data_IF_174674429285
#
_entry.id   IF_174674429285
#
_cell.length_a   1.000
_cell.length_b   1.000
_cell.length_c   1.000
_cell.angle_alpha   90.00
_cell.angle_beta   90.00
_cell.angle_gamma   90.00
#
_symmetry.space_group_name_H-M   'P 1'
#
loop_
_entity.id
_entity.type
_entity.pdbx_description
1 polymer ?
#
# COMPACT_ATOMS: atom_id res chain seq x y z
N UNK A 1 17.42 -16.20 -2.06
CA UNK A 1 17.57 -14.72 -1.52
C UNK A 1 19.03 -16.17 -0.46
N UNK A 2 20.28 -15.52 -0.35
CA UNK A 2 21.31 -16.23 0.72
C UNK A 2 20.34 -16.32 1.91
N UNK A 3 20.61 -17.32 2.42
CA UNK A 3 20.67 -17.99 3.98
C UNK A 3 20.93 -17.33 4.68
N UNK A 4 22.43 -16.37 4.19
CA UNK A 4 22.77 -15.20 5.61
C UNK A 4 21.70 -13.83 6.13
N UNK A 5 21.05 -13.38 4.73
CA UNK A 5 20.15 -12.59 4.84
C UNK A 5 19.18 -12.93 5.83
N UNK A 6 18.04 -13.96 5.68
CA UNK A 6 17.15 -14.24 6.47
C UNK A 6 17.84 -14.45 8.17
N UNK A 7 19.18 -15.48 8.40
CA UNK A 7 19.62 -15.27 9.75
C UNK A 7 19.32 -14.27 10.52
N UNK A 8 20.02 -12.97 10.00
CA UNK A 8 20.16 -11.37 10.16
C UNK A 8 19.12 -11.21 11.05
N UNK A 9 17.25 -11.29 10.51
CA UNK A 9 16.24 -10.92 11.05
C UNK A 9 16.02 -11.91 12.23
N UNK A 10 16.18 -12.96 12.09
CA UNK A 10 15.88 -13.86 13.23
C UNK A 10 16.61 -13.75 14.30
N UNK A 11 17.83 -13.19 14.21
CA UNK A 11 19.02 -13.07 14.93
C UNK A 11 18.72 -11.87 16.44
N UNK A 12 17.77 -10.39 15.45
CA UNK A 12 17.40 -9.74 16.58
C UNK A 12 16.02 -9.92 17.29
N UNK A 13 15.36 -10.66 16.69
CA UNK A 13 14.36 -11.30 17.59
C UNK A 13 14.17 -11.54 19.12
N UNK A 14 15.24 -12.09 19.75
CA UNK A 14 15.52 -12.29 20.80
C UNK A 14 15.65 -11.10 21.70
N UNK A 15 15.68 -9.78 21.17
CA UNK A 15 16.51 -8.78 21.67
C UNK A 15 15.27 -7.24 21.62
N UNK A 16 13.28 -7.93 20.98
CA UNK A 16 12.82 -7.12 21.03
C UNK A 16 11.69 -7.77 22.26
N UNK A 17 10.77 -6.71 22.55
CA UNK A 17 10.18 -7.18 23.09
C UNK A 17 8.34 -7.81 22.65
N UNK A 18 8.34 -7.72 21.49
CA UNK A 18 7.35 -8.32 21.00
C UNK A 18 7.68 -9.19 19.45
N UNK A 19 8.30 -10.02 19.64
CA UNK A 19 8.93 -10.94 18.42
C UNK A 19 7.97 -12.11 17.62
N UNK A 20 6.46 -11.96 17.88
CA UNK A 20 5.87 -12.28 17.30
C UNK A 20 5.31 -11.22 16.04
N UNK A 21 5.53 -9.92 16.08
CA UNK A 21 4.89 -8.96 15.59
C UNK A 21 6.08 -8.77 14.03
N UNK A 22 7.17 -9.68 13.86
CA UNK A 22 7.94 -9.71 12.98
C UNK A 22 8.44 -11.09 12.38
N UNK A 23 8.30 -11.89 13.06
CA UNK A 23 8.04 -12.95 12.99
C UNK A 23 7.84 -13.72 11.30
N UNK A 24 5.76 -13.23 10.82
CA UNK A 24 5.75 -13.83 9.53
C UNK A 24 5.41 -15.10 9.85
N UNK A 25 4.94 -15.98 8.61
CA UNK A 25 4.71 -17.40 8.59
C UNK A 25 3.28 -17.28 9.68
N UNK A 26 2.24 -16.38 9.80
CA UNK A 26 1.06 -16.50 10.30
C UNK A 26 -0.17 -17.76 9.44
N UNK A 27 -1.16 -18.11 9.99
CA UNK A 27 -2.01 -18.93 9.79
C UNK A 27 -2.55 -18.06 8.40
N UNK A 28 -2.63 -18.48 7.21
CA UNK A 28 -3.45 -17.99 6.14
C UNK A 28 -2.33 -17.01 5.13
N UNK A 29 -1.19 -16.55 5.82
CA UNK A 29 -0.07 -16.13 4.91
C UNK A 29 0.51 -16.85 3.57
N UNK A 30 0.16 -15.95 2.53
CA UNK A 30 0.71 -16.33 1.57
C UNK A 30 2.27 -16.38 1.09
N UNK A 31 3.09 -17.02 0.90
CA UNK A 31 4.77 -17.38 0.68
C UNK A 31 4.87 -17.53 -0.86
N UNK A 32 5.19 -16.14 -1.67
CA UNK A 32 5.89 -16.89 -3.08
C UNK A 32 6.92 -16.80 -2.75
N UNK A 33 7.46 -17.56 -4.10
CA UNK A 33 8.92 -17.40 -4.69
C UNK A 33 9.16 -16.07 -5.41
N UNK A 34 9.49 -15.40 -5.04
CA UNK A 34 9.93 -13.91 -5.53
C UNK A 34 10.41 -14.36 -6.63
N UNK A 35 11.48 -15.05 -7.46
CA UNK A 35 12.11 -15.50 -8.26
C UNK A 35 10.75 -15.73 -9.24
N UNK A 36 10.18 -16.54 -9.34
CA UNK A 36 8.63 -16.91 -10.30
C UNK A 36 7.61 -15.95 -10.12
N UNK A 37 7.47 -15.00 -9.49
CA UNK A 37 6.62 -14.14 -10.12
C UNK A 37 7.55 -12.57 -11.14
N UNK A 38 6.41 -12.00 -11.64
CA UNK A 38 6.80 -11.22 -12.40
C UNK A 38 7.16 -9.69 -11.74
N UNK A 39 6.08 -9.63 -11.05
CA UNK A 39 6.29 -8.31 -10.55
C UNK A 39 5.65 -8.39 -8.60
N UNK A 40 6.52 -7.98 -7.75
CA UNK A 40 6.70 -7.72 -6.27
C UNK A 40 6.15 -6.46 -5.93
N UNK A 41 4.70 -6.11 -4.93
CA UNK A 41 4.70 -5.61 -4.16
C UNK A 41 4.84 -5.38 -2.78
N UNK A 42 5.41 -4.55 -1.84
CA UNK A 42 5.41 -3.93 -0.26
C UNK A 42 4.11 -3.40 -0.21
N UNK A 43 3.36 -4.42 0.16
CA UNK A 43 2.31 -3.72 1.18
C UNK A 43 2.59 -3.16 2.24
N UNK A 44 2.95 -1.41 2.45
CA UNK A 44 2.99 -0.97 3.63
C UNK A 44 2.01 -0.25 4.57
N UNK A 45 1.87 -0.84 5.86
CA UNK A 45 1.13 0.34 6.66
C UNK A 45 1.79 0.86 7.55
N UNK A 46 1.72 2.74 7.65
CA UNK A 46 2.65 3.00 8.21
C UNK A 46 2.59 3.42 9.59
N UNK A 47 2.27 2.21 10.32
CA UNK A 47 1.86 2.06 11.53
C UNK A 47 2.50 1.20 12.39
N UNK A 48 2.07 0.55 13.73
CA UNK A 48 2.35 -0.63 14.31
C UNK A 48 2.09 -1.73 13.73
N UNK A 49 2.35 -2.99 13.73
CA UNK A 49 1.70 -4.20 13.50
C UNK A 49 0.49 -4.50 13.66
N UNK A 50 -0.23 -4.05 15.14
CA UNK A 50 -1.40 -4.16 15.84
C UNK A 50 -2.24 -3.53 15.18
N UNK A 51 -1.98 -2.54 14.33
CA UNK A 51 -2.92 -1.60 13.83
C UNK A 51 -3.18 -1.87 12.55
N UNK A 52 -1.82 -2.31 11.96
CA UNK A 52 -2.18 -2.70 10.53
C UNK A 52 -2.83 -3.45 10.27
N UNK A 53 -2.61 -5.21 11.19
CA UNK A 53 -3.26 -5.94 10.77
C UNK A 53 -4.75 -5.82 11.19
N UNK A 54 -4.99 -4.87 12.30
CA UNK A 54 -6.36 -4.85 12.28
C UNK A 54 -7.02 -4.00 11.15
N UNK A 55 -6.30 -3.56 9.64
CA UNK A 55 -7.14 -2.63 8.82
C UNK A 55 -7.20 -3.35 7.45
N UNK A 56 -8.87 -3.63 7.65
CA UNK A 56 -9.34 -4.45 6.06
C UNK A 56 -9.11 -4.02 5.15
N UNK A 57 -8.66 -2.74 4.31
CA UNK A 57 -8.58 -2.60 3.39
C UNK A 57 -6.98 -3.57 2.75
N UNK A 58 -6.00 -3.34 4.00
CA UNK A 58 -4.77 -3.93 3.45
C UNK A 58 -4.79 -5.67 3.22
N UNK A 59 -5.56 -5.87 3.97
CA UNK A 59 -6.28 -7.61 3.90
C UNK A 59 -6.65 -7.93 2.30
N UNK A 60 -7.81 -6.69 1.53
CA UNK A 60 -8.26 -7.03 0.30
C UNK A 60 -7.20 -7.10 -0.30
N UNK A 61 -6.41 -5.88 -0.23
CA UNK A 61 -5.51 -5.59 -1.52
C UNK A 61 -3.95 -7.07 -1.62
N UNK A 62 -4.05 -7.36 -0.25
CA UNK A 62 -2.99 -8.59 0.06
C UNK A 62 -3.78 -9.54 -0.93
N UNK A 63 -4.62 -10.16 -0.19
CA UNK A 63 -5.48 -11.30 -1.05
C UNK A 63 -5.57 -11.20 -2.44
N UNK A 64 -6.21 -9.90 -3.32
CA UNK A 64 -6.56 -10.13 -4.31
C UNK A 64 -5.08 -10.05 -5.38
N UNK A 65 -4.10 -9.02 -4.89
CA UNK A 65 -2.34 -9.31 -5.78
C UNK A 65 -2.13 -10.92 -5.41
N UNK A 66 -2.24 -11.53 -4.39
CA UNK A 66 -1.75 -12.56 -4.24
C UNK A 66 -2.46 -13.74 -4.87
N UNK A 67 -3.54 -13.67 -5.27
CA UNK A 67 -4.69 -14.80 -6.00
C UNK A 67 -4.13 -14.61 -7.19
N UNK A 68 -3.29 -13.56 -7.85
CA UNK A 68 -2.71 -13.94 -9.74
C UNK A 68 -1.11 -14.17 -9.25
N UNK A 69 -0.84 -15.23 -9.96
CA UNK A 69 0.24 -15.79 -9.79
C UNK A 69 1.72 -15.00 -10.23
N UNK A 70 1.48 -14.14 -10.98
CA UNK A 70 2.58 -13.72 -11.95
C UNK A 70 3.31 -12.78 -10.40
N UNK A 71 1.73 -12.50 -9.57
CA UNK A 71 2.53 -11.26 -8.62
C UNK A 71 2.36 -11.93 -7.29
N UNK A 72 3.58 -10.70 -6.62
CA UNK A 72 3.84 -11.41 -5.11
C UNK A 72 3.75 -9.68 -4.48
N UNK A 73 2.40 -10.06 -2.98
CA UNK A 73 2.08 -8.86 -2.09
C UNK A 73 2.79 -9.53 -1.07
N UNK A 74 3.97 -8.49 -0.18
CA UNK A 74 4.05 -8.81 1.38
C UNK A 74 3.48 -7.53 1.94
N UNK A 75 4.22 -8.23 3.48
CA UNK A 75 3.53 -7.37 4.05
C UNK A 75 4.52 -6.13 4.86
N UNK A 76 4.17 -5.44 5.22
CA UNK A 76 5.14 -4.33 5.97
C UNK A 76 4.44 -3.44 6.83
N UNK A 77 4.68 -3.47 7.96
CA UNK A 77 4.71 -2.49 9.36
C UNK A 77 5.76 -1.55 9.88
N UNK A 78 5.35 -0.58 10.30
CA UNK A 78 6.45 0.07 11.17
C UNK A 78 6.64 -0.63 12.69
N UNK A 79 8.28 -0.27 12.81
CA UNK A 79 9.00 -0.91 13.60
C UNK A 79 8.33 -0.23 14.59
N UNK A 80 8.27 -1.47 15.88
CA UNK A 80 8.53 -0.50 17.05
C UNK A 80 9.79 -0.33 17.77
N UNK A 81 10.30 0.97 18.38
CA UNK A 81 11.28 1.51 18.93
C UNK A 81 12.41 0.71 19.06
N UNK A 82 12.20 -0.26 19.61
CA UNK A 82 13.09 -1.41 20.13
C UNK A 82 13.60 -2.47 19.02
N UNK A 83 12.54 -2.44 17.76
CA UNK A 83 13.52 -3.32 16.58
C UNK A 83 13.74 -2.30 15.68
N UNK A 84 13.63 -0.76 15.53
CA UNK A 84 14.18 0.04 15.17
C UNK A 84 15.71 0.47 15.33
N UNK A 85 15.72 0.34 16.40
CA UNK A 85 17.05 0.59 17.09
C UNK A 85 18.13 -0.55 16.52
N UNK A 86 17.44 -1.91 16.82
CA UNK A 86 18.32 -2.85 16.18
C UNK A 86 18.49 -2.68 14.70
N UNK A 87 17.55 -2.78 14.13
CA UNK A 87 18.19 -2.29 12.58
C UNK A 87 18.97 -1.14 12.28
N UNK A 88 19.13 0.21 12.85
CA UNK A 88 19.79 0.84 12.68
C UNK A 88 21.11 1.18 12.85
N UNK A 89 21.19 0.05 14.54
CA UNK A 89 22.34 -0.07 14.99
C UNK A 89 23.23 -1.05 14.23
N UNK A 90 22.77 -2.02 13.47
CA UNK A 90 23.60 -2.70 13.15
C UNK A 90 23.12 -2.66 11.47
N UNK A 91 22.85 -1.75 10.33
CA UNK A 91 22.79 -1.23 9.94
C UNK A 91 21.80 -2.32 8.64
N UNK A 92 20.77 -2.78 9.19
CA UNK A 92 20.13 -3.92 8.58
C UNK A 92 18.83 -3.00 7.89
N UNK A 93 18.62 -3.27 6.96
CA UNK A 93 17.12 -2.36 5.88
C UNK A 93 16.07 -2.98 6.70
N UNK A 94 14.99 -2.69 6.48
CA UNK A 94 13.69 -3.01 6.96
C UNK A 94 13.19 -4.01 5.64
N UNK A 95 12.59 -4.47 6.04
CA UNK A 95 12.36 -6.05 5.54
C UNK A 95 10.39 -6.35 5.11
N UNK A 96 10.49 -7.20 4.45
CA UNK A 96 8.93 -7.39 4.32
C UNK A 96 8.73 -8.96 5.74
N UNK A 97 7.39 -9.30 6.00
CA UNK A 97 7.16 -10.01 7.10
C UNK A 97 7.60 -11.70 6.11
N UNK A 98 6.60 -11.94 4.77
CA UNK A 98 6.61 -13.37 4.37
C UNK A 98 8.26 -13.65 4.22
N UNK A 99 8.90 -13.20 3.11
CA UNK A 99 10.18 -13.29 2.90
C UNK A 99 11.28 -12.92 3.44
N UNK A 100 11.01 -11.72 4.25
CA UNK A 100 12.47 -11.09 4.79
C UNK A 100 12.91 -10.59 3.97
N UNK A 101 12.20 -9.87 2.69
CA UNK A 101 12.60 -8.99 1.43
C UNK A 101 13.63 -7.73 1.71
N UNK A 102 14.17 -7.04 1.76
CA UNK A 102 14.27 -5.72 2.03
C UNK A 102 13.73 -4.60 1.03
N UNK A 103 12.91 -3.87 1.67
CA UNK A 103 12.48 -2.71 1.27
C UNK A 103 12.45 -2.46 -0.20
N UNK A 104 14.08 -1.86 -0.55
CA UNK A 104 14.64 -1.30 -1.76
C UNK A 104 14.75 -2.37 -2.44
N UNK A 105 14.13 -4.03 -2.55
CA UNK A 105 14.64 -5.06 -3.68
C UNK A 105 13.31 -5.24 -4.01
N UNK A 106 12.27 -4.56 -3.39
CA UNK A 106 10.75 -4.65 -4.00
C UNK A 106 10.60 -3.64 -5.56
N UNK A 107 9.68 -4.44 -6.59
CA UNK A 107 9.66 -3.69 -7.76
C UNK A 107 8.58 -2.32 -7.45
N UNK A 108 8.04 -2.36 -6.45
CA UNK A 108 6.66 -1.04 -6.05
C UNK A 108 6.56 -1.37 -4.22
N UNK A 109 6.68 -0.38 -3.59
CA UNK A 109 6.80 0.18 -2.46
C UNK A 109 5.44 0.83 -2.38
N UNK A 110 4.09 -0.13 -1.90
CA UNK A 110 3.03 0.74 -1.95
C UNK A 110 2.45 1.23 -0.23
N UNK A 111 2.28 2.04 -0.12
CA UNK A 111 1.63 2.82 1.57
C UNK A 111 0.40 2.93 1.45
N UNK A 112 -0.23 2.34 2.63
CA UNK A 112 -1.31 3.20 2.93
C UNK A 112 -1.78 3.95 3.53
N UNK A 113 -2.44 5.06 3.18
CA UNK A 113 -2.41 6.80 3.79
C UNK A 113 -3.78 6.80 4.43
N UNK A 114 -3.71 6.51 5.38
CA UNK A 114 -4.98 6.17 6.52
C UNK A 114 -5.31 8.04 7.26
N UNK A 115 -4.02 8.21 7.12
CA UNK A 115 -4.55 9.76 8.51
C UNK A 115 -2.97 10.91 8.01
N UNK A 116 -3.05 11.70 8.10
CA UNK A 116 -1.60 12.29 8.25
C UNK A 116 -0.99 12.72 9.16
N UNK A 117 -1.28 11.82 10.19
CA UNK A 117 -0.08 12.00 11.47
C UNK A 117 0.82 10.98 11.36
N UNK A 118 0.78 9.86 10.25
CA UNK A 118 1.42 8.74 10.07
C UNK A 118 2.41 9.15 8.95
N UNK A 119 2.53 10.43 8.16
CA UNK A 119 3.10 11.22 6.70
C UNK A 119 4.83 10.92 7.70
N UNK A 120 5.63 11.02 8.73
CA UNK A 120 6.36 10.87 9.15
C UNK A 120 7.33 9.40 9.18
N UNK A 121 6.28 8.59 9.66
CA UNK A 121 6.19 7.03 9.65
C UNK A 121 6.36 6.88 7.83
N UNK A 122 6.23 7.29 7.08
CA UNK A 122 6.32 6.88 5.58
C UNK A 122 7.40 6.98 5.78
N UNK A 123 8.39 8.88 5.85
CA UNK A 123 9.36 8.87 5.51
C UNK A 123 10.45 8.10 6.24
N UNK A 124 10.14 7.49 7.72
CA UNK A 124 10.93 6.50 8.39
C UNK A 124 10.84 5.36 7.95
N UNK A 125 9.91 5.15 7.20
CA UNK A 125 10.05 3.36 6.86
C UNK A 125 10.94 3.35 5.53
N UNK A 126 10.46 4.23 4.88
CA UNK A 126 11.79 4.36 3.17
C UNK A 126 13.18 4.60 3.87
N UNK A 127 13.13 5.38 4.83
CA UNK A 127 14.41 5.59 5.50
C UNK A 127 15.17 4.11 5.77
N UNK A 128 14.63 3.55 6.92
CA UNK A 128 15.12 1.87 7.37
C UNK A 128 14.90 1.20 6.23
N UNK A 129 14.21 0.91 5.28
CA UNK A 129 14.08 0.98 3.96
C UNK A 129 15.43 0.57 2.85
N UNK A 130 16.69 1.89 3.41
CA UNK A 130 17.24 2.19 2.36
C UNK A 130 16.87 2.32 1.02
N UNK A 131 15.72 3.10 0.80
CA UNK A 131 15.08 3.94 -0.03
C UNK A 131 15.52 5.46 0.14
N UNK A 132 15.96 6.40 -0.98
CA UNK A 132 15.96 7.76 -1.40
C UNK A 132 15.01 8.25 -0.85
N UNK A 133 14.55 9.17 -0.18
CA UNK A 133 13.21 9.82 0.24
C UNK A 133 12.75 10.74 -1.00
N UNK A 134 13.68 11.27 -1.38
CA UNK A 134 12.78 12.14 -2.33
C UNK A 134 13.30 11.11 -3.87
N UNK A 135 11.58 11.96 -4.56
CA UNK A 135 11.08 10.90 -5.94
C UNK A 135 12.68 10.99 -6.65
N UNK A 136 12.83 12.17 -7.22
CA UNK A 136 13.99 12.63 -7.71
C UNK A 136 15.10 11.66 -7.51
N UNK A 137 15.49 11.24 -6.42
CA UNK A 137 16.85 11.00 -6.28
C UNK A 137 16.18 9.19 -6.62
N UNK A 138 15.40 9.06 -6.79
CA UNK A 138 15.53 7.38 -7.26
C UNK A 138 15.69 7.36 -8.68
N UNK A 139 16.79 6.63 -8.79
CA UNK A 139 16.60 5.94 -10.32
C UNK A 139 15.93 4.65 -10.49
N UNK A 140 16.48 4.25 -11.75
CA UNK A 140 15.52 2.89 -12.19
C UNK A 140 15.76 1.22 -11.50
N UNK A 141 17.12 1.82 -10.43
CA UNK A 141 17.44 0.55 -9.67
C UNK A 141 16.59 0.92 -8.17
N UNK A 142 15.55 2.04 -8.05
CA UNK A 142 15.15 1.65 -6.73
C UNK A 142 14.02 1.36 -6.98
N UNK A 143 12.70 0.98 -6.46
CA UNK A 143 11.50 0.53 -6.09
C UNK A 143 10.88 1.79 -6.40
N UNK A 144 9.36 1.68 -7.62
CA UNK A 144 8.43 2.86 -7.06
C UNK A 144 7.59 2.76 -6.20
N UNK A 145 7.39 4.22 -5.23
CA UNK A 145 7.00 4.46 -4.10
C UNK A 145 5.59 5.02 -4.60
N UNK A 146 4.37 4.22 -4.58
CA UNK A 146 3.13 4.63 -4.26
C UNK A 146 2.42 4.80 -3.43
N UNK A 147 1.77 5.69 -3.04
CA UNK A 147 0.13 6.12 -2.04
C UNK A 147 -1.21 6.11 -2.29
N UNK A 148 -1.79 5.51 -1.46
CA UNK A 148 -3.29 5.00 -1.67
C UNK A 148 -3.95 5.17 -0.36
N UNK A 149 -5.34 5.20 -0.31
CA UNK A 149 -5.92 5.46 0.63
C UNK A 149 -6.55 7.23 0.98
N UNK A 150 -7.17 7.42 1.82
CA UNK A 150 -8.06 8.43 2.09
C UNK A 150 -7.06 9.72 1.84
N UNK A 151 -6.13 9.76 2.92
CA UNK A 151 -5.22 10.93 2.10
C UNK A 151 -4.37 10.88 0.95
N UNK A 152 -4.74 9.99 0.19
CA UNK A 152 -3.89 10.32 -1.55
C UNK A 152 -5.28 11.29 -2.12
N UNK A 153 -5.81 11.54 -1.47
CA UNK A 153 -7.22 12.43 -1.90
C UNK A 153 -6.69 13.88 -1.66
N UNK A 154 -5.18 14.18 -1.29
CA UNK A 154 -4.99 15.27 -0.99
C UNK A 154 -3.19 15.41 -1.29
N UNK A 155 -2.66 14.74 -2.30
CA UNK A 155 -1.37 14.05 -2.50
C UNK A 155 -0.28 14.89 -1.92
N UNK A 156 -0.75 16.02 -2.59
CA UNK A 156 0.64 17.25 -2.27
C UNK A 156 1.88 17.33 -0.77
N UNK A 157 1.20 17.20 -0.06
CA UNK A 157 2.02 17.34 0.83
C UNK A 157 3.11 16.05 0.90
N UNK A 158 2.82 15.18 0.41
CA UNK A 158 3.75 14.41 0.22
C UNK A 158 4.18 14.06 -1.16
N UNK A 159 4.18 14.81 -2.41
CA UNK A 159 4.50 14.60 -3.50
C UNK A 159 5.89 14.89 -4.04
N UNK A 160 6.79 14.88 -3.51
CA UNK A 160 8.26 15.11 -3.32
C UNK A 160 8.61 13.56 -3.13
N UNK A 161 8.52 13.07 -2.64
CA UNK A 161 8.56 11.76 -1.61
C UNK A 161 7.90 10.41 -2.80
N UNK A 162 6.83 10.65 -3.51
CA UNK A 162 5.97 9.65 -4.02
C UNK A 162 6.55 9.76 -5.93
N UNK A 163 6.13 8.43 -6.32
CA UNK A 163 6.09 8.15 -7.83
C UNK A 163 5.21 8.52 -7.91
N UNK A 164 4.01 8.22 -7.57
CA UNK A 164 2.42 8.17 -7.70
C UNK A 164 1.38 7.85 -6.65
N UNK A 165 0.43 8.11 -7.00
CA UNK A 165 -0.43 8.19 -5.99
C UNK A 165 -2.12 7.76 -6.63
N UNK A 166 -2.36 6.19 -6.06
CA UNK A 166 -3.68 5.83 -6.56
C UNK A 166 -4.80 6.73 -5.35
N UNK A 167 -5.86 6.88 -6.06
CA UNK A 167 -7.02 8.00 -5.97
C UNK A 167 -8.46 7.35 -5.92
N UNK A 168 -8.72 6.57 -5.20
CA UNK A 168 -10.35 5.92 -4.80
C UNK A 168 -9.83 4.35 -4.48
N UNK A 169 -10.79 3.54 -5.03
CA UNK A 169 -11.11 2.13 -4.75
C UNK A 169 -9.92 1.32 -5.30
N UNK A 170 -9.15 0.43 -4.52
CA UNK A 170 -7.49 0.16 -5.14
C UNK A 170 -7.72 -1.24 -5.71
N UNK A 171 -9.19 -2.09 -5.82
CA UNK A 171 -9.10 -3.23 -6.11
C UNK A 171 -8.93 -3.82 -7.68
N UNK A 172 -9.85 -2.18 -8.18
CA UNK A 172 -9.14 -2.94 -9.40
C UNK A 172 -7.66 -2.55 -9.98
N UNK A 173 -7.81 -1.17 -9.54
CA UNK A 173 -6.67 -0.82 -10.01
C UNK A 173 -5.45 -1.08 -9.89
N UNK A 174 -5.33 -2.11 -8.52
CA UNK A 174 -3.77 -3.03 -8.22
C UNK A 174 -3.62 -3.25 -9.22
N UNK A 175 -4.45 -4.04 -9.93
CA UNK A 175 -3.90 -5.39 -10.63
C UNK A 175 -3.70 -4.55 -12.21
N UNK A 176 -4.91 -3.24 -12.48
CA UNK A 176 -4.49 -2.94 -13.87
C UNK A 176 -3.04 -2.14 -14.01
N UNK A 177 -2.74 -1.60 -12.86
CA UNK A 177 -1.55 -1.02 -12.47
C UNK A 177 -0.41 -2.11 -12.43
N UNK A 178 -0.66 -3.12 -11.71
CA UNK A 178 0.69 -4.20 -12.05
C UNK A 178 1.16 -4.82 -13.15
N UNK A 179 -0.12 -5.31 -13.96
CA UNK A 179 -0.60 -5.32 -15.35
C UNK A 179 0.22 -4.55 -16.54
N UNK A 180 0.15 -3.38 -16.12
CA UNK A 180 0.73 -2.32 -17.21
C UNK A 180 2.66 -2.29 -16.58
N UNK A 181 2.63 -2.19 -15.44
CA UNK A 181 4.18 -2.15 -14.83
C UNK A 181 5.01 -3.22 -15.43
N UNK A 182 3.90 -4.92 -15.45
CA UNK A 182 4.96 -5.88 -16.05
C UNK A 182 5.01 -5.49 -17.40
N UNK A 183 4.47 -5.05 -18.43
CA UNK A 183 4.58 -4.40 -19.67
C UNK A 183 5.79 -3.84 -19.98
N UNK A 184 5.70 -2.48 -18.98
CA UNK A 184 6.54 -1.59 -19.10
C UNK A 184 8.25 -2.20 -18.84
N UNK A 185 7.97 -3.16 -18.03
CA UNK A 185 9.49 -3.76 -17.97
C UNK A 185 9.87 -5.27 -18.81
N UNK A 186 9.15 -5.58 -19.20
CA UNK A 186 9.05 -6.30 -20.45
C UNK A 186 9.65 -5.93 -21.82
N UNK A 187 9.79 -4.31 -21.89
CA UNK A 187 9.82 -3.67 -23.11
C UNK A 187 10.90 -2.99 -22.85
N UNK A 188 11.42 -2.73 -20.91
CA UNK A 188 12.53 -2.19 -21.07
C UNK A 188 12.39 -0.70 -21.18
N UNK A 189 10.89 -0.12 -20.81
CA UNK A 189 11.09 1.01 -20.79
C UNK A 189 11.31 1.73 -19.56
N UNK A 190 12.17 3.07 -19.73
CA UNK A 190 12.14 4.28 -18.64
C UNK A 190 11.64 4.29 -17.24
N UNK A 191 11.89 4.31 -16.27
CA UNK A 191 11.02 4.74 -15.20
C UNK A 191 10.26 5.94 -15.41
N UNK A 192 10.35 6.70 -16.34
CA UNK A 192 9.40 8.30 -16.94
C UNK A 192 8.47 7.47 -17.92
N UNK A 193 8.74 6.80 -18.76
CA UNK A 193 7.91 6.40 -19.06
C UNK A 193 6.89 5.41 -18.75
N UNK A 194 7.30 4.79 -18.09
CA UNK A 194 6.51 3.96 -16.99
C UNK A 194 5.67 4.92 -16.40
N UNK A 195 6.11 5.94 -15.87
CA UNK A 195 5.14 7.01 -15.10
C UNK A 195 3.85 7.78 -16.36
N UNK A 196 4.69 7.87 -17.31
CA UNK A 196 3.67 8.37 -17.98
C UNK A 196 2.33 7.55 -18.52
N UNK A 197 2.81 6.63 -18.78
CA UNK A 197 1.79 5.19 -19.05
C UNK A 197 0.68 5.17 -17.76
N UNK A 198 1.26 4.86 -16.78
CA UNK A 198 0.86 4.85 -15.62
C UNK A 198 -0.38 6.14 -15.61
N UNK A 199 0.24 7.50 -15.61
CA UNK A 199 -0.70 8.12 -15.84
C UNK A 199 -1.94 8.40 -16.52
N UNK A 200 -2.62 7.29 -17.14
CA UNK A 200 -3.79 7.16 -18.21
C UNK A 200 -4.45 6.27 -17.54
N UNK A 201 -4.38 5.82 -16.47
CA UNK A 201 -5.29 4.66 -15.72
C UNK A 201 -5.89 5.95 -14.92
N UNK A 202 -7.08 5.42 -15.07
CA UNK A 202 -8.03 6.24 -14.31
C UNK A 202 -8.00 6.54 -12.22
N UNK A 203 -7.75 7.04 -11.78
CA UNK A 203 -7.36 7.61 -10.71
C UNK A 203 -5.78 7.26 -10.04
N UNK A 204 -5.20 7.54 -11.35
CA UNK A 204 -3.67 7.74 -11.07
C UNK A 204 -3.01 9.07 -11.50
N UNK A 205 -2.59 9.27 -10.15
CA UNK A 205 -1.52 10.70 -10.19
C UNK A 205 0.07 10.86 -10.22
N UNK A 206 0.14 11.52 -11.03
CA UNK A 206 1.59 11.40 -10.98
C UNK A 206 2.20 12.90 -10.72
N UNK A 207 2.57 13.26 -9.52
CA UNK A 207 3.38 14.45 -9.21
C UNK A 207 4.35 15.04 -10.08
N UNK A 208 4.96 14.66 -10.63
CA UNK A 208 6.27 14.89 -11.37
C UNK A 208 5.69 15.30 -12.65
N UNK A 209 4.72 14.82 -13.46
CA UNK A 209 3.60 15.35 -14.65
C UNK A 209 2.81 17.17 -14.13
N UNK A 210 2.92 17.16 -13.14
CA UNK A 210 1.83 18.30 -12.36
C UNK A 210 3.34 19.59 -11.79
N UNK A 211 3.00 20.86 -12.66
CA UNK A 211 3.46 21.92 -11.87
C UNK A 211 2.50 23.01 -11.16
N UNK A 212 2.82 23.15 -9.94
CA UNK A 212 2.26 24.12 -9.09
C UNK A 212 2.55 25.80 -9.06
N UNK A 213 1.62 26.49 -9.57
CA UNK A 213 2.22 28.00 -9.71
C UNK A 213 1.48 28.35 -7.98
N UNK A 214 2.17 28.82 -7.57
CA UNK A 214 1.69 30.22 -6.61
C UNK A 214 1.72 31.44 -7.00
N UNK A 215 0.45 31.85 -5.95
CA UNK A 215 0.88 33.79 -6.07
C UNK A 215 2.03 34.36 -5.20
N UNK A 216 2.36 35.69 -5.21
CA UNK A 216 3.62 36.12 -4.37
C UNK A 216 3.33 35.57 -2.55
N UNK A 217 2.27 35.53 -2.25
CA UNK A 217 1.64 35.37 -1.13
C UNK A 217 1.83 34.19 -0.47
N UNK A 218 2.21 33.05 -1.59
CA UNK A 218 2.43 31.62 -1.07
C UNK A 218 0.95 30.61 -1.04
N UNK A 219 -0.10 31.54 -1.91
CA UNK A 219 -1.57 30.35 -2.45
C UNK A 219 -1.41 29.54 -3.28
N UNK A 220 -2.07 28.55 -3.81
CA UNK A 220 -1.88 27.92 -4.38
C UNK A 220 -2.47 29.68 -5.84
N UNK A 221 -1.78 29.01 -7.33
CA UNK A 221 -2.65 29.81 -8.06
C UNK A 221 -3.37 28.89 -8.99
N UNK A 222 -2.69 28.32 -9.41
CA UNK A 222 -3.03 26.56 -10.18
C UNK A 222 -2.55 25.69 -10.44
N UNK A 223 -2.97 24.29 -10.55
CA UNK A 223 -2.11 23.18 -11.23
C UNK A 223 -2.11 22.97 -12.43
N UNK A 224 -1.07 22.66 -12.66
CA UNK A 224 -1.19 22.97 -14.54
C UNK A 224 -0.31 21.18 -14.70
N UNK A 225 -0.50 20.61 -15.86
CA UNK A 225 -0.18 19.28 -16.16
C UNK A 225 0.48 19.57 -17.98
N UNK A 226 1.61 18.86 -17.75
CA UNK A 226 2.81 19.26 -18.50
C UNK A 226 2.02 19.52 -20.06
N UNK A 227 0.74 18.37 -20.15
CA UNK A 227 0.40 18.09 -21.65
C UNK A 227 -1.37 19.01 -21.78
N UNK A 228 -1.99 19.50 -20.73
CA UNK A 228 -3.48 19.44 -20.47
C UNK A 228 -3.66 20.80 -19.37
N UNK A 229 -3.15 21.71 -19.42
CA UNK A 229 -3.70 22.78 -18.27
C UNK A 229 -5.00 22.34 -17.15
N UNK A 230 -5.93 21.65 -17.85
CA UNK A 230 -7.48 21.53 -17.29
C UNK A 230 -7.45 19.60 -17.02
N UNK A 231 -6.06 18.99 -17.02
CA UNK A 231 -6.26 17.38 -16.92
C UNK A 231 -6.48 17.59 -15.03
N UNK A 232 -7.57 17.04 -15.03
CA UNK A 232 -8.38 16.45 -13.71
C UNK A 232 -8.41 14.94 -13.63
N UNK A 233 -7.77 14.30 -12.14
CA UNK A 233 -7.56 13.11 -12.01
C UNK A 233 -8.62 12.82 -11.36
N UNK A 234 -9.57 11.79 -12.19
CA UNK A 234 -10.91 10.95 -11.29
C UNK A 234 -10.38 9.92 -10.79
N UNK A 235 -11.23 10.07 -9.44
CA UNK A 235 -10.74 8.82 -8.57
C UNK A 235 -11.55 7.39 -9.18
N UNK A 236 -10.81 6.51 -8.98
CA UNK A 236 -11.29 4.83 -9.14
C UNK A 236 -12.70 4.75 -8.23
N UNK A 237 -13.70 4.07 -8.93
CA UNK A 237 -14.61 3.98 -8.30
C UNK A 237 -15.37 2.40 -8.28
N UNK A 238 -14.83 1.95 -7.30
CA UNK A 238 -15.48 0.06 -7.48
C UNK A 238 -17.43 -0.02 -7.77
N UNK A 239 -17.69 -0.04 -8.81
CA UNK A 239 -19.04 -0.38 -9.25
C UNK A 239 -20.17 -1.32 -8.34
N UNK A 240 -19.34 -2.32 -7.99
CA UNK A 240 -20.28 -3.18 -7.28
C UNK A 240 -19.52 -4.36 -6.13
N UNK A 241 -19.75 -3.87 -5.28
CA UNK A 241 -18.99 -4.73 -3.82
C UNK A 241 -19.15 -6.09 -3.72
N UNK A 242 -20.43 -6.57 -4.08
CA UNK A 242 -21.00 -8.19 -4.07
C UNK A 242 -19.76 -8.90 -4.95
N UNK A 243 -19.40 -8.19 -6.51
CA UNK A 243 -18.45 -8.78 -7.36
C UNK A 243 -17.03 -8.68 -7.35
N UNK A 244 -16.81 -7.89 -6.07
CA UNK A 244 -15.45 -8.31 -5.78
C UNK A 244 -15.05 -9.11 -4.92
N UNK A 245 -13.78 -9.80 -5.41
CA UNK A 245 -12.92 -10.96 -4.56
C UNK A 245 -12.38 -10.42 -2.86
N UNK A 246 -13.10 -10.89 -2.33
CA UNK A 246 -12.58 -10.82 -0.92
C UNK A 246 -12.43 -11.70 0.18
N UNK A 247 -11.04 -11.63 0.80
CA UNK A 247 -10.09 -11.94 1.95
C UNK A 247 -11.25 -13.23 2.53
N UNK A 248 -11.79 -14.42 2.27
CA UNK A 248 -12.76 -15.04 2.69
C UNK A 248 -11.65 -16.42 3.73
N UNK A 249 -10.27 -16.46 3.37
CA UNK A 249 -8.97 -16.92 4.80
C UNK A 249 -8.27 -15.75 5.13
N UNK A 250 -8.34 -14.42 5.52
CA UNK A 250 -7.31 -13.80 6.14
C UNK A 250 -6.10 -14.00 6.78
N UNK A 251 -5.26 -13.40 7.03
CA UNK A 251 -4.04 -13.99 7.78
C UNK A 251 -4.40 -14.08 9.15
N UNK A 252 -4.23 -14.55 10.18
CA UNK A 252 -4.68 -14.68 11.33
C UNK A 252 -3.25 -14.30 12.31
N UNK A 253 -3.23 -13.39 12.60
CA UNK A 253 -2.19 -12.60 13.74
C UNK A 253 -1.82 -13.79 14.75
N UNK A 254 -0.43 -13.98 14.92
CA UNK A 254 0.15 -14.18 16.18
C UNK A 254 -0.15 -14.00 17.92
N UNK A 255 0.06 -12.54 17.96
CA UNK A 255 -0.01 -11.44 18.15
C UNK A 255 -1.90 -10.96 19.11
N UNK A 256 -2.47 -10.88 20.03
CA UNK A 256 -3.61 -9.94 20.32
C UNK A 256 -3.60 -8.54 19.38
N UNK A 257 -4.51 -8.14 18.44
CA UNK A 257 -4.46 -7.00 17.80
C UNK A 257 -5.49 -6.23 18.50
N UNK A 258 -5.93 -4.96 17.90
CA UNK A 258 -6.88 -3.80 18.08
C UNK A 258 -8.15 -4.69 17.67
N UNK A 259 -8.50 -5.03 17.13
CA UNK A 259 -9.52 -5.52 16.44
C UNK A 259 -9.09 -6.82 16.14
N UNK A 260 -9.37 -7.87 17.04
CA UNK A 260 -9.13 -9.29 17.26
C UNK A 260 -10.65 -9.76 16.61
N UNK A 261 -10.83 -9.78 15.51
CA UNK A 261 -12.29 -10.27 15.33
C UNK A 261 -12.28 -10.69 13.65
N UNK A 262 -13.06 -11.08 13.19
CA UNK A 262 -13.37 -10.89 11.51
C UNK A 262 -14.07 -10.09 11.50
N UNK A 263 -13.75 -9.15 10.31
CA UNK A 263 -14.41 -7.81 9.81
C UNK A 263 -15.05 -8.00 8.62
N UNK A 264 -15.79 -7.35 8.06
CA UNK A 264 -16.81 -7.72 6.56
C UNK A 264 -17.24 -6.05 6.85
N UNK A 265 -17.14 -5.69 5.56
CA UNK A 265 -17.18 -5.01 4.48
C UNK A 265 -18.77 -4.81 4.20
N UNK A 266 -19.62 -4.19 4.79
CA UNK A 266 -21.08 -4.25 3.99
C UNK A 266 -21.48 -2.97 3.49
N UNK A 267 -20.74 -1.62 3.50
CA UNK A 267 -21.03 -0.58 2.92
C UNK A 267 -19.75 0.03 2.20
N UNK A 268 -19.82 1.00 1.57
CA UNK A 268 -18.49 2.35 1.62
C UNK A 268 -19.27 2.85 0.89
N UNK A 269 -18.69 4.05 1.36
CA UNK A 269 -19.58 5.37 1.26
C UNK A 269 -20.24 6.09 2.42
N UNK A 270 -20.80 7.11 2.50
CA UNK A 270 -21.79 7.70 3.68
C UNK A 270 -23.16 8.93 2.68
N UNK A 271 -24.14 9.01 3.39
CA UNK A 271 -24.84 9.92 2.38
C UNK A 271 -24.99 11.18 3.01
N UNK A 272 -24.90 11.23 4.82
CA UNK A 272 -24.96 11.84 5.73
C UNK A 272 -24.30 13.58 5.84
N UNK A 273 -23.18 13.48 4.64
CA UNK A 273 -22.44 14.31 4.21
C UNK A 273 -22.59 15.30 5.74
N UNK A 274 -21.66 15.15 6.91
CA UNK A 274 -21.23 16.00 7.93
C UNK A 274 -20.77 16.48 7.82
N UNK A 275 -20.15 17.82 8.01
CA UNK A 275 -19.34 18.97 7.97
C UNK A 275 -17.98 18.49 8.25
N UNK A 276 -17.85 17.92 9.04
CA UNK A 276 -16.29 17.66 9.67
C UNK A 276 -15.77 16.66 9.11
N UNK A 277 -16.85 15.66 8.48
CA UNK A 277 -16.08 14.54 7.96
C UNK A 277 -15.81 13.92 6.57
N UNK A 278 -15.03 14.04 6.46
CA UNK A 278 -14.19 13.57 4.64
C UNK A 278 -14.77 12.34 4.37
N UNK A 279 -15.32 11.18 5.08
CA UNK A 279 -15.26 10.21 4.29
C UNK A 279 -16.98 10.39 3.73
N UNK A 280 -17.63 11.40 4.54
CA UNK A 280 -18.88 11.60 3.57
C UNK A 280 -19.04 12.51 2.00
N UNK A 281 -17.29 12.59 1.59
CA UNK A 281 -17.36 13.05 0.30
C UNK A 281 -16.33 12.40 -0.62
N UNK A 282 -14.99 11.94 0.26
CA UNK A 282 -14.75 11.04 -0.45
C UNK A 282 -15.00 8.94 -0.83
N UNK A 283 -15.81 8.65 -0.21
CA UNK A 283 -15.88 7.35 -0.59
C UNK A 283 -17.73 7.73 -1.68
N UNK A 284 -18.23 8.51 -1.85
CA UNK A 284 -19.26 8.73 -2.62
C UNK A 284 -18.80 7.95 -4.24
N UNK A 285 -20.03 7.61 -4.70
CA UNK A 285 -21.20 7.06 -4.15
C UNK A 285 -20.84 6.18 -2.97
N UNK A 286 -22.29 5.82 -2.14
CA UNK A 286 -22.65 4.88 -0.90
C UNK A 286 -22.88 3.70 -2.04
N UNK A 287 -22.30 2.46 -2.02
CA UNK A 287 -22.74 0.96 -1.74
C UNK A 287 -22.52 0.05 -1.18
N UNK A 288 -23.70 -0.53 -1.20
CA UNK A 288 -23.84 -1.86 -0.01
C UNK A 288 -23.94 -3.06 -0.70
N UNK A 289 -23.40 -4.29 -0.55
CA UNK A 289 -23.27 -5.57 -0.12
C UNK A 289 -25.08 -6.02 0.55
N UNK A 290 -25.39 -6.45 -0.68
CA UNK A 290 -26.34 -7.50 -0.18
C UNK A 290 -26.97 -8.53 1.08
N UNK A 291 -27.53 -8.50 1.57
CA UNK A 291 -27.47 -9.52 2.85
C UNK A 291 -26.95 -10.81 2.73
N UNK A 292 -27.78 -11.19 1.83
CA UNK A 292 -26.79 -13.05 1.28
C UNK A 292 -25.11 -12.98 1.37
N UNK A 293 -25.03 -12.17 0.55
CA UNK A 293 -23.94 -11.61 0.42
C UNK A 293 -22.62 -11.50 1.58
N UNK A 294 -23.38 -10.85 2.37
CA UNK A 294 -22.61 -10.53 3.55
C UNK A 294 -22.25 -12.24 4.82
N UNK A 295 -24.29 -12.88 4.31
CA UNK A 295 -23.87 -13.99 5.43
C UNK A 295 -22.87 -15.22 4.60
N UNK A 296 -22.82 -15.35 3.36
CA UNK A 296 -21.92 -15.94 2.72
C UNK A 296 -20.94 -15.30 3.23
N UNK A 297 -19.77 -14.52 3.02
CA UNK A 297 -18.78 -14.04 2.96
C UNK A 297 -18.47 -14.27 4.95
N UNK A 298 -19.39 -14.32 5.88
CA UNK A 298 -19.13 -14.27 7.24
C UNK A 298 -19.05 -15.92 7.45
N UNK A 299 -20.14 -17.00 7.00
CA UNK A 299 -19.79 -18.32 6.90
C UNK A 299 -18.37 -18.74 6.48
N UNK A 300 -17.94 -18.26 4.92
CA UNK A 300 -16.71 -18.87 4.86
C UNK A 300 -15.98 -18.25 5.71
N UNK A 301 -15.33 -17.26 5.68
CA UNK A 301 -14.80 -16.43 6.63
C UNK A 301 -14.44 -17.25 8.07
N UNK A 302 -15.17 -17.40 8.66
CA UNK A 302 -15.44 -18.58 10.17
C UNK A 302 -14.76 -19.77 9.94
N UNK A 303 -15.28 -20.32 8.40
CA UNK A 303 -14.89 -22.16 8.38
C UNK A 303 -13.29 -21.82 8.10
N UNK A 304 -12.83 -20.89 7.45
CA UNK A 304 -11.35 -20.59 7.35
C UNK A 304 -10.29 -19.81 8.07
N UNK A 305 -10.98 -19.35 9.58
CA UNK A 305 -10.15 -18.69 10.13
C UNK A 305 -10.34 -19.41 11.85
#
# INVERSE_FOLDING_TARGET
MNSSCLKNYEELLPFVKKPSQYLGDEVNSIKKDLKKVEASIALVFPDLYEIGMSHLGLKILYHIVNKREEFAAERVFAPDLDYEELLRGKSIPLASLENKMPLSRFDIVGFTMQYEMSYTNILNILDLGHIPLLSNDRGEEHPLVIGGGPCAYNPEPLADFFDCFIIGDGEEIVIEFLDLFIESKKKKETKSMVLRRLAELKGVYIPSLFEIEYFEGGAVKGIMHENNRHKKIEKRILQNLNKTDYPIAPVVPFSKLVHDRISIEIDRGCTQACRFCQAGYIYRPTRERTVEKVLELAADTINNT
#
